data_IF_231239051011
#
_entry.id   IF_231239051011
#
_cell.length_a   1.000
_cell.length_b   1.000
_cell.length_c   1.000
_cell.angle_alpha   90.00
_cell.angle_beta   90.00
_cell.angle_gamma   90.00
#
_symmetry.space_group_name_H-M   'P 1'
#
loop_
_entity.id
_entity.type
_entity.pdbx_description
1 polymer ?
#
# COMPACT_ATOMS: atom_id res chain seq x y z
N UNK A 1 10.93 -17.83 -9.30
CA UNK A 1 10.54 -16.72 -8.80
C UNK A 1 9.19 -16.72 -8.29
N UNK A 2 8.63 -16.82 -7.20
CA UNK A 2 7.39 -16.97 -6.74
C UNK A 2 6.97 -15.61 -7.46
N UNK A 3 5.40 -16.28 -7.52
CA UNK A 3 5.02 -15.11 -7.99
C UNK A 3 4.17 -14.33 -6.67
N UNK A 4 4.17 -14.06 -6.06
CA UNK A 4 4.22 -13.70 -4.80
C UNK A 4 5.08 -13.40 -3.76
N UNK A 5 5.31 -12.32 -3.45
CA UNK A 5 6.11 -12.05 -2.17
C UNK A 5 5.65 -11.35 -1.30
N UNK A 6 5.90 -11.46 -0.06
CA UNK A 6 5.18 -11.56 1.52
C UNK A 6 6.83 -10.84 2.10
N UNK A 7 6.28 -9.33 2.72
CA UNK A 7 7.52 -8.61 3.61
C UNK A 7 6.64 -8.47 5.18
N UNK A 8 6.94 -8.52 6.20
CA UNK A 8 6.25 -8.04 7.47
C UNK A 8 7.20 -6.88 7.94
N UNK A 9 7.13 -5.99 8.62
CA UNK A 9 7.42 -5.07 9.02
C UNK A 9 6.39 -3.73 10.04
N UNK A 10 7.11 -3.08 10.35
CA UNK A 10 6.86 -2.04 11.16
C UNK A 10 6.36 -2.63 12.57
N UNK A 11 6.05 -1.34 13.63
CA UNK A 11 5.51 -1.78 14.96
C UNK A 11 4.17 -2.83 15.40
N UNK A 12 3.62 -2.79 14.56
CA UNK A 12 2.06 -3.49 14.34
C UNK A 12 2.14 -4.92 12.91
N UNK A 13 3.30 -5.43 12.90
CA UNK A 13 3.86 -6.50 12.15
C UNK A 13 3.03 -6.60 10.89
N UNK A 14 2.68 -5.57 10.01
CA UNK A 14 2.17 -5.90 9.12
C UNK A 14 2.55 -6.21 7.92
N UNK A 15 2.05 -6.97 6.76
CA UNK A 15 2.20 -7.39 5.80
C UNK A 15 2.47 -5.93 4.26
N UNK A 16 3.58 -6.22 3.28
CA UNK A 16 3.09 -6.21 2.65
C UNK A 16 3.34 -6.89 1.28
N UNK A 17 2.84 -6.67 0.00
CA UNK A 17 2.55 -8.02 -0.84
C UNK A 17 3.64 -7.58 -2.59
N UNK A 18 4.31 -8.28 -2.91
CA UNK A 18 4.53 -7.83 -4.17
C UNK A 18 3.86 -8.97 -5.28
N UNK A 19 3.14 -8.56 -6.05
CA UNK A 19 2.67 -9.41 -7.09
C UNK A 19 3.46 -9.35 -8.75
N UNK A 20 3.88 -10.28 -8.89
CA UNK A 20 4.36 -10.40 -10.21
C UNK A 20 3.93 -10.18 -11.76
N UNK A 21 3.72 -9.65 -12.29
CA UNK A 21 2.89 -9.25 -13.60
C UNK A 21 3.47 -9.85 -14.70
N UNK A 22 2.53 -9.55 -15.60
CA UNK A 22 2.43 -10.69 -17.35
C UNK A 22 3.89 -10.33 -17.90
N UNK A 23 4.20 -8.93 -17.77
CA UNK A 23 5.04 -7.95 -18.15
C UNK A 23 6.89 -8.00 -17.77
N UNK A 24 6.86 -8.73 -16.43
CA UNK A 24 7.65 -8.77 -16.10
C UNK A 24 8.20 -7.58 -14.86
N UNK A 25 6.64 -6.72 -14.40
CA UNK A 25 6.69 -5.42 -13.73
C UNK A 25 6.12 -5.90 -12.40
N UNK A 26 5.98 -5.44 -11.28
CA UNK A 26 5.47 -5.71 -9.66
C UNK A 26 4.42 -4.62 -9.59
N UNK A 27 3.25 -5.31 -8.76
CA UNK A 27 2.39 -4.45 -8.33
C UNK A 27 2.47 -4.73 -6.72
N UNK A 28 2.23 -3.42 -6.26
CA UNK A 28 2.21 -3.98 -4.37
C UNK A 28 1.29 -3.51 -3.87
N UNK A 29 0.82 -4.56 -2.76
CA UNK A 29 -0.24 -4.16 -1.88
C UNK A 29 -0.01 -3.95 -0.27
N UNK A 30 -0.36 -2.65 0.08
CA UNK A 30 0.23 -1.97 0.89
C UNK A 30 1.57 -1.68 1.26
N UNK A 31 1.77 -0.98 1.98
CA UNK A 31 3.78 -0.64 2.23
C UNK A 31 4.01 -0.01 3.80
N UNK A 32 4.04 -1.39 4.43
CA UNK A 32 4.43 -1.17 5.90
C UNK A 32 5.97 -0.60 5.80
N UNK A 33 6.68 -0.24 7.32
CA UNK A 33 7.70 0.55 7.68
C UNK A 33 8.48 -0.72 6.87
N UNK A 34 10.03 0.28 6.47
CA UNK A 34 10.93 -0.81 5.76
C UNK A 34 10.82 -1.69 4.17
N UNK A 35 9.39 -1.69 3.82
CA UNK A 35 9.02 -2.64 3.12
C UNK A 35 9.85 -2.08 1.28
N UNK A 36 9.78 -0.27 1.28
CA UNK A 36 10.60 0.07 0.02
C UNK A 36 12.33 -0.90 -0.08
N UNK A 37 13.04 -0.33 1.58
CA UNK A 37 14.33 -0.96 1.55
C UNK A 37 14.30 -2.39 1.37
N UNK A 38 13.51 -3.33 1.77
CA UNK A 38 13.70 -4.65 1.88
C UNK A 38 13.72 -5.03 0.45
N UNK A 39 12.73 -3.94 -0.41
CA UNK A 39 12.74 -4.62 -1.81
C UNK A 39 13.93 -4.47 -3.24
N UNK A 40 14.22 -2.75 -2.33
CA UNK A 40 15.46 -2.62 -3.19
C UNK A 40 16.63 -3.11 -3.18
N UNK A 41 17.17 -3.63 -1.61
CA UNK A 41 17.93 -4.51 -1.53
C UNK A 41 17.74 -6.15 -2.18
N UNK A 42 16.79 -6.87 -2.18
CA UNK A 42 16.70 -7.84 -3.06
C UNK A 42 16.96 -7.51 -4.65
N UNK A 43 16.32 -6.62 -5.08
CA UNK A 43 16.17 -6.38 -6.44
C UNK A 43 16.11 -5.21 -6.78
N UNK A 44 17.41 -4.02 -6.59
CA UNK A 44 17.08 -2.66 -7.06
C UNK A 44 16.80 -2.44 -8.62
N UNK A 45 16.83 -3.22 -9.13
CA UNK A 45 16.25 -2.76 -10.63
C UNK A 45 14.21 -3.45 -10.72
N UNK A 46 14.04 -3.64 -10.17
CA UNK A 46 12.67 -3.75 -9.79
C UNK A 46 11.83 -2.78 -10.47
N UNK A 47 11.09 -3.08 -11.61
CA UNK A 47 9.98 -2.20 -11.75
C UNK A 47 8.46 -2.52 -10.86
N UNK A 48 7.84 -1.33 -9.88
CA UNK A 48 6.74 -1.51 -9.26
C UNK A 48 5.98 -0.51 -9.95
N UNK A 49 4.75 -0.77 -10.94
CA UNK A 49 4.47 0.17 -11.46
C UNK A 49 2.84 0.86 -10.78
N UNK A 50 2.59 0.05 -9.65
CA UNK A 50 1.41 0.44 -8.72
C UNK A 50 1.42 0.05 -7.68
N UNK A 51 0.93 0.87 -6.57
CA UNK A 51 0.90 0.07 -5.06
C UNK A 51 -0.88 0.41 -4.99
N UNK A 52 -1.33 -0.93 -4.61
CA UNK A 52 -2.66 -0.57 -4.02
C UNK A 52 -2.50 -0.62 -2.31
N UNK A 53 -3.57 0.64 -1.86
CA UNK A 53 -3.73 0.65 -0.73
C UNK A 53 -4.93 -0.25 0.23
N UNK A 54 -5.14 -0.98 0.92
CA UNK A 54 -6.29 -2.26 1.51
C UNK A 54 -6.72 -1.08 2.21
N UNK A 55 -6.14 -0.19 3.55
CA UNK A 55 -6.84 0.66 4.14
C UNK A 55 -5.71 1.72 4.15
N UNK A 56 -5.91 2.99 4.97
CA UNK A 56 -4.77 4.21 5.20
C UNK A 56 -4.35 4.25 6.74
N UNK A 57 -4.73 2.48 7.44
CA UNK A 57 -3.87 3.01 9.50
C UNK A 57 -2.91 3.14 9.04
N UNK A 58 -1.96 3.77 9.89
CA UNK A 58 -0.19 4.08 9.41
C UNK A 58 0.28 2.74 9.33
N UNK A 59 0.20 1.34 9.64
CA UNK A 59 0.93 0.16 9.52
C UNK A 59 0.65 -0.53 8.12
N UNK A 60 -0.13 0.28 7.42
CA UNK A 60 -0.05 -0.10 5.93
C UNK A 60 0.42 0.96 5.12
N UNK A 61 0.82 2.45 5.61
CA UNK A 61 0.71 3.17 4.68
C UNK A 61 2.50 4.02 4.84
N UNK A 62 3.05 3.51 6.32
CA UNK A 62 4.43 4.04 6.70
C UNK A 62 5.25 4.61 5.30
N UNK A 63 5.47 3.06 4.67
CA UNK A 63 6.33 3.25 3.34
C UNK A 63 5.72 3.87 1.95
N UNK A 64 4.59 3.81 2.43
CA UNK A 64 3.75 4.82 0.89
C UNK A 64 4.45 6.00 0.18
N UNK A 65 4.95 6.83 0.14
CA UNK A 65 5.85 7.72 0.48
C UNK A 65 7.01 7.53 -0.47
N UNK A 66 7.54 6.36 0.75
CA UNK A 66 8.85 6.52 0.27
C UNK A 66 8.82 5.27 -1.41
N UNK A 67 8.29 4.52 -1.03
CA UNK A 67 7.54 3.72 -2.79
C UNK A 67 7.43 4.08 -3.99
N UNK A 68 6.63 5.12 -3.51
CA UNK A 68 6.29 6.30 -4.67
C UNK A 68 7.82 7.26 -5.49
N UNK A 69 8.89 7.93 -3.86
CA UNK A 69 10.20 8.58 -4.26
C UNK A 69 11.04 7.37 -5.15
N UNK A 70 10.88 6.31 -4.22
CA UNK A 70 11.95 4.99 -5.07
C UNK A 70 11.88 4.94 -6.08
N UNK A 71 10.56 4.06 -6.80
CA UNK A 71 10.08 3.24 -7.84
C UNK A 71 9.25 3.69 -8.73
N UNK A 72 8.66 5.24 -8.21
CA UNK A 72 8.03 5.67 -9.41
C UNK A 72 6.35 5.27 -9.28
N UNK A 73 5.99 4.38 -8.46
CA UNK A 73 5.28 3.47 -8.63
C UNK A 73 3.74 4.86 -8.83
N UNK A 74 2.44 4.32 -9.39
CA UNK A 74 0.92 4.70 -8.59
C UNK A 74 0.46 4.68 -7.62
N UNK A 75 -0.02 5.53 -6.97
CA UNK A 75 -0.96 4.89 -5.49
C UNK A 75 -2.32 4.87 -5.97
N UNK A 76 -3.04 4.04 -5.24
CA UNK A 76 -4.06 3.80 -5.40
C UNK A 76 -4.92 3.43 -4.36
N UNK A 77 -6.28 4.10 -3.61
CA UNK A 77 -6.89 3.98 -2.41
C UNK A 77 -8.35 4.56 -2.63
N UNK A 78 -8.82 4.07 -1.83
CA UNK A 78 -10.68 3.95 -1.65
C UNK A 78 -11.04 5.89 -0.84
N UNK A 79 -9.81 6.63 -0.64
CA UNK A 79 -10.23 7.79 -0.53
C UNK A 79 -8.74 8.65 -0.79
N UNK A 80 -8.95 10.01 -0.68
CA UNK A 80 -7.68 10.50 -0.41
C UNK A 80 -6.97 10.92 0.78
N UNK A 81 -5.87 10.82 0.45
CA UNK A 81 -4.19 10.92 1.83
C UNK A 81 -4.86 11.75 2.87
N UNK A 82 -5.41 11.48 4.09
CA UNK A 82 -5.47 12.31 5.31
C UNK A 82 -5.45 11.78 6.59
N UNK A 83 -4.55 12.71 7.61
CA UNK A 83 -3.74 11.91 8.62
C UNK A 83 -5.17 11.22 9.51
N UNK A 84 -6.02 11.76 9.62
CA UNK A 84 -7.05 10.87 9.98
C UNK A 84 -7.56 9.47 9.85
N UNK A 85 -7.26 9.54 8.60
CA UNK A 85 -7.32 8.06 8.38
C UNK A 85 -6.25 7.28 9.01
N UNK A 86 -5.13 7.98 9.17
CA UNK A 86 -4.02 7.14 9.77
C UNK A 86 -3.94 6.48 11.02
N UNK A 87 -4.68 7.41 11.33
CA UNK A 87 -5.19 7.05 13.11
C UNK A 87 -3.43 7.35 13.91
N UNK A 88 -2.42 7.96 13.05
CA UNK A 88 -0.77 8.07 13.41
C UNK A 88 -1.11 9.09 15.25
N UNK A 89 -2.08 9.81 15.31
CA UNK A 89 -1.95 10.88 16.47
C UNK A 89 -2.76 10.36 17.63
N UNK A 90 -3.68 9.17 17.34
CA UNK A 90 -4.21 8.59 18.10
C UNK A 90 -3.03 7.25 18.55
N UNK A 91 -2.54 7.01 17.65
CA UNK A 91 -1.27 5.73 18.48
C UNK A 91 -0.25 6.26 18.79
N UNK A 92 0.08 7.55 18.68
CA UNK A 92 1.02 8.52 19.16
C UNK A 92 1.08 8.88 21.03
N UNK A 93 -0.32 8.95 21.02
CA UNK A 93 -0.80 9.86 22.10
C UNK A 93 -1.59 8.63 22.95
N UNK A 94 -1.89 7.98 22.72
CA UNK A 94 -2.54 6.37 23.17
C UNK A 94 -1.56 5.53 23.79
N UNK A 95 -0.64 5.29 22.44
CA UNK A 95 0.23 3.71 23.05
C UNK A 95 1.69 4.67 22.93
N UNK A 96 1.91 5.80 22.51
CA UNK A 96 3.70 6.52 22.45
C UNK A 96 4.64 5.55 21.51
N UNK A 97 3.48 5.43 20.11
CA UNK A 97 4.33 4.53 19.15
C UNK A 97 5.23 6.13 18.39
N UNK A 98 6.46 5.89 18.33
CA UNK A 98 7.71 6.92 17.80
C UNK A 98 6.93 6.41 15.55
N UNK A 99 5.40 6.77 15.84
CA UNK A 99 5.42 6.59 14.01
C UNK A 99 5.31 8.41 13.72
N UNK A 100 5.57 8.14 12.68
CA UNK A 100 5.80 9.54 11.45
C UNK A 100 5.66 8.70 9.85
N UNK A 101 4.11 8.77 9.65
CA UNK A 101 3.63 8.96 8.04
C UNK A 101 3.73 10.20 7.56
N UNK A 102 4.48 9.66 6.47
CA UNK A 102 5.03 10.91 5.21
C UNK A 102 3.59 11.16 4.67
N UNK A 103 3.03 12.38 4.57
CA UNK A 103 2.01 12.56 3.15
C UNK A 103 2.37 12.21 1.80
N UNK A 104 1.26 11.06 1.51
CA UNK A 104 1.36 10.54 0.27
C UNK A 104 0.22 11.24 -0.94
N UNK A 105 0.29 11.35 -2.02
CA UNK A 105 -0.60 11.32 -2.89
C UNK A 105 -1.32 9.95 -3.30
N UNK A 106 -2.98 10.25 -3.38
CA UNK A 106 -3.25 9.10 -4.30
C UNK A 106 -3.61 9.53 -5.97
N UNK A 107 -2.76 8.90 -6.26
CA UNK A 107 -3.20 9.14 -8.16
C UNK A 107 -4.79 8.78 -8.19
N UNK A 108 -5.07 7.56 -8.23
CA UNK A 108 -6.15 7.49 -8.34
C UNK A 108 -7.28 6.89 -7.12
N UNK A 109 -8.33 7.19 -6.70
CA UNK A 109 -9.12 7.00 -6.10
C UNK A 109 -10.34 6.26 -6.52
N UNK A 110 -10.30 5.21 -5.86
CA UNK A 110 -11.16 3.99 -5.95
C UNK A 110 -12.59 4.20 -5.66
N UNK A 111 -13.75 4.56 -6.17
CA UNK A 111 -14.88 4.99 -5.68
C UNK A 111 -15.68 3.47 -5.86
N UNK A 112 -16.78 3.60 -4.88
CA UNK A 112 -17.46 2.50 -4.89
C UNK A 112 -18.36 1.58 -5.60
N UNK A 113 -18.26 2.31 -7.00
CA UNK A 113 -19.06 1.99 -8.47
C UNK A 113 -17.53 1.11 -9.31
N UNK A 114 -16.31 1.59 -8.58
CA UNK A 114 -14.88 0.71 -9.70
C UNK A 114 -14.90 -0.60 -8.73
N UNK A 115 -15.27 -1.77 -9.45
CA UNK A 115 -15.29 -3.08 -9.37
C UNK A 115 -14.20 -4.20 -10.15
N UNK A 116 -13.63 -3.70 -11.00
CA UNK A 116 -13.11 -4.15 -11.50
C UNK A 116 -11.75 -3.13 -11.73
N UNK A 117 -10.45 -3.52 -12.06
CA UNK A 117 -9.11 -2.65 -13.05
C UNK A 117 -8.00 -3.56 -13.22
N UNK A 118 -7.20 -3.07 -14.12
CA UNK A 118 -6.50 -4.05 -15.02
C UNK A 118 -5.27 -3.15 -14.17
N UNK A 119 -4.17 -3.76 -13.42
CA UNK A 119 -2.90 -3.02 -13.73
C UNK A 119 -2.04 -4.25 -13.65
N UNK A 120 -0.99 -3.92 -14.44
CA UNK A 120 0.47 -4.93 -14.65
C UNK A 120 -0.29 -6.08 -15.25
N UNK A 121 -1.18 -5.67 -16.35
CA UNK A 121 -2.19 -7.32 -17.19
C UNK A 121 -3.00 -7.99 -16.56
N UNK A 122 -3.02 -7.72 -14.91
CA UNK A 122 -3.47 -8.37 -14.34
C UNK A 122 -4.51 -7.92 -13.87
N UNK A 123 -6.21 -8.86 -14.20
CA UNK A 123 -7.39 -8.50 -13.63
C UNK A 123 -7.51 -8.74 -12.37
N UNK A 124 -8.22 -7.42 -11.66
CA UNK A 124 -8.08 -7.22 -9.94
C UNK A 124 -9.90 -6.82 -10.10
N UNK A 125 -10.56 -7.43 -8.44
CA UNK A 125 -11.87 -7.56 -8.50
C UNK A 125 -11.83 -6.61 -6.80
N UNK A 126 -12.93 -5.72 -7.22
CA UNK A 126 -12.54 -4.65 -6.04
C UNK A 126 -13.63 -4.91 -5.14
N UNK A 127 -13.58 -5.08 -3.75
CA UNK A 127 -14.85 -5.19 -3.02
C UNK A 127 -14.27 -4.13 -1.63
N UNK A 128 -15.75 -2.95 -1.93
CA UNK A 128 -15.27 -1.95 -1.10
C UNK A 128 -16.07 -2.79 0.55
N UNK A 129 -15.16 -2.48 1.84
CA UNK A 129 -15.41 -3.40 2.82
C UNK A 129 -15.27 -2.25 4.14
N UNK A 130 -16.13 -1.25 3.92
CA UNK A 130 -15.82 -0.48 4.87
C UNK A 130 -16.17 -1.08 6.49
N UNK A 131 -15.90 -0.50 7.75
CA UNK A 131 -16.24 -1.04 8.83
C UNK A 131 -14.98 -0.83 10.15
N UNK A 132 -13.95 -1.73 9.76
CA UNK A 132 -12.21 -1.55 10.26
C UNK A 132 -12.13 -0.30 9.83
N UNK A 133 -11.98 0.63 8.90
CA UNK A 133 -11.79 1.91 8.31
C UNK A 133 -12.68 2.16 7.54
N UNK A 134 -13.11 3.32 7.01
CA UNK A 134 -13.78 3.83 5.77
C UNK A 134 -13.37 3.68 4.63
N UNK A 135 -12.61 3.50 4.80
CA UNK A 135 -11.48 3.39 2.90
C UNK A 135 -11.31 1.82 2.48
N UNK A 136 -11.93 0.69 3.01
CA UNK A 136 -11.20 -0.40 3.05
C UNK A 136 -11.81 -0.97 2.29
N UNK A 137 -10.89 -1.74 0.88
CA UNK A 137 -10.79 -2.34 0.25
C UNK A 137 -10.04 -3.50 -0.04
N UNK A 138 -10.92 -4.93 -0.33
CA UNK A 138 -10.56 -5.99 -0.84
C UNK A 138 -10.32 -6.05 -2.29
N UNK A 139 -9.17 -6.41 -2.53
CA UNK A 139 -8.22 -7.08 -3.73
C UNK A 139 -8.66 -7.84 -4.03
N UNK A 140 -9.11 -8.84 -4.95
CA UNK A 140 -9.32 -10.40 -5.15
C UNK A 140 -9.11 -10.46 -6.70
#
# INVERSE_FOLDING_TARGET
MDRIRVYTGGVASCNGYLFKTKDNSYVAVDAPSGFADWIYSKKPDIIITDLLITHQHFDHVEDACRMRQIFGCRIHAGQPYTEDLTLEKMARDAWGLPLNVQPFVVDEILTPDIHTANWGGLLWHLHQVPGHSPDSIVYD
#
